data_IF_078513386398
#
_entry.id   IF_078513386398
#
_cell.length_a   1.000
_cell.length_b   1.000
_cell.length_c   1.000
_cell.angle_alpha   90.00
_cell.angle_beta   90.00
_cell.angle_gamma   90.00
#
_symmetry.space_group_name_H-M   'P 1'
#
loop_
_entity.id
_entity.type
_entity.pdbx_description
1 polymer ?
#
# COMPACT_ATOMS: atom_id res chain seq x y z
N UNK A 1 8.85 -7.43 30.05
CA UNK A 1 8.34 -7.63 28.41
C UNK A 1 9.49 -7.71 27.86
N UNK A 2 9.81 -9.00 27.11
CA UNK A 2 11.10 -9.38 26.25
C UNK A 2 10.87 -8.02 24.80
N UNK A 3 11.95 -7.32 25.37
CA UNK A 3 12.43 -6.54 24.25
C UNK A 3 12.92 -7.14 22.86
N UNK A 4 12.00 -7.28 21.42
CA UNK A 4 12.18 -8.05 20.32
C UNK A 4 13.28 -7.25 20.18
N UNK A 5 14.47 -8.50 19.83
CA UNK A 5 15.59 -7.64 19.71
C UNK A 5 15.57 -7.40 17.63
N UNK A 6 16.70 -6.36 17.40
CA UNK A 6 15.95 -6.38 15.53
C UNK A 6 16.26 -7.46 14.80
N UNK A 7 17.06 -8.83 15.12
CA UNK A 7 17.20 -9.76 14.65
C UNK A 7 15.81 -10.40 14.46
N UNK A 8 14.52 -10.31 15.49
CA UNK A 8 13.35 -10.60 14.89
C UNK A 8 12.62 -9.62 14.64
N UNK A 9 12.83 -8.57 14.61
CA UNK A 9 11.86 -7.64 13.84
C UNK A 9 12.26 -7.40 11.80
N UNK A 10 13.73 -8.23 11.69
CA UNK A 10 14.46 -7.95 10.82
C UNK A 10 13.54 -9.41 10.21
N UNK A 11 13.24 -10.63 10.24
CA UNK A 11 13.03 -11.93 10.15
C UNK A 11 11.23 -11.79 10.05
N UNK A 12 10.42 -10.93 10.82
CA UNK A 12 8.99 -10.80 10.41
C UNK A 12 9.13 -10.52 9.57
N UNK A 13 9.83 -8.91 9.63
CA UNK A 13 9.88 -8.46 8.02
C UNK A 13 10.42 -8.94 6.64
N UNK A 14 11.17 -9.85 6.95
CA UNK A 14 11.41 -10.77 5.98
C UNK A 14 10.15 -11.75 5.45
N UNK A 15 10.15 -12.56 6.56
CA UNK A 15 8.61 -13.61 6.34
C UNK A 15 7.64 -12.75 5.55
N UNK A 16 6.99 -11.39 5.84
CA UNK A 16 5.85 -10.79 5.32
C UNK A 16 6.41 -10.34 4.19
N UNK A 17 7.24 -9.90 3.29
CA UNK A 17 8.13 -9.46 2.18
C UNK A 17 8.21 -11.38 1.18
N UNK A 18 7.62 -12.40 2.01
CA UNK A 18 8.31 -13.19 1.16
C UNK A 18 7.17 -14.41 1.38
N UNK A 19 6.47 -14.04 1.83
CA UNK A 19 4.96 -14.82 2.11
C UNK A 19 5.07 -15.93 3.48
N UNK A 20 4.12 -16.29 3.92
CA UNK A 20 4.16 -17.46 4.60
C UNK A 20 4.40 -18.87 3.60
N UNK A 21 4.80 -19.98 4.43
CA UNK A 21 4.99 -21.36 3.79
C UNK A 21 3.31 -21.60 3.06
N UNK A 22 2.19 -21.44 3.38
CA UNK A 22 1.09 -21.34 3.07
C UNK A 22 0.66 -20.26 2.08
N UNK A 23 1.22 -19.49 2.23
CA UNK A 23 0.95 -18.84 0.61
C UNK A 23 1.68 -19.35 -0.44
N UNK A 24 2.77 -19.66 0.13
CA UNK A 24 4.46 -19.86 -0.84
C UNK A 24 3.76 -20.94 -1.71
N UNK A 25 2.82 -22.19 -0.84
CA UNK A 25 2.16 -23.54 -1.34
C UNK A 25 1.50 -23.19 -2.23
N UNK A 26 0.50 -22.68 -1.80
CA UNK A 26 -0.60 -22.19 -2.89
C UNK A 26 -0.34 -21.75 -4.20
N UNK A 27 0.59 -20.70 -4.12
CA UNK A 27 1.18 -20.02 -5.10
C UNK A 27 1.80 -20.81 -5.96
N UNK A 28 2.65 -22.41 -5.97
CA UNK A 28 3.22 -23.13 -6.39
C UNK A 28 2.39 -24.09 -6.41
N UNK A 29 1.11 -24.40 -6.10
CA UNK A 29 0.31 -25.01 -6.62
C UNK A 29 -0.55 -24.76 -7.79
N UNK A 30 -0.90 -23.20 -7.71
CA UNK A 30 -1.21 -22.42 -8.98
C UNK A 30 -0.41 -22.69 -10.23
N UNK A 31 0.88 -22.88 -10.11
CA UNK A 31 1.21 -23.34 -11.47
C UNK A 31 1.37 -24.70 -12.06
N UNK A 32 1.22 -25.80 -11.33
CA UNK A 32 1.31 -26.89 -11.78
C UNK A 32 0.00 -27.27 -12.66
N UNK A 33 -1.10 -26.67 -12.42
CA UNK A 33 -2.74 -26.92 -13.17
C UNK A 33 -2.57 -25.62 -14.45
N UNK A 34 -1.56 -25.72 -14.87
CA UNK A 34 -2.00 -24.63 -16.21
C UNK A 34 -0.88 -25.39 -17.13
N UNK A 35 -0.83 -25.16 -18.60
CA UNK A 35 -0.40 -25.50 -19.74
C UNK A 35 1.19 -24.61 -19.84
N UNK A 36 1.86 -25.07 -20.47
CA UNK A 36 3.15 -24.50 -20.46
C UNK A 36 3.91 -23.08 -20.29
N UNK A 37 2.63 -22.05 -20.71
CA UNK A 37 2.74 -20.79 -20.42
C UNK A 37 3.07 -20.64 -19.39
N UNK A 38 2.96 -21.04 -17.81
CA UNK A 38 2.97 -20.29 -16.75
C UNK A 38 4.21 -21.32 -15.89
N UNK A 39 5.62 -21.81 -16.81
CA UNK A 39 6.28 -22.36 -16.15
C UNK A 39 7.64 -21.43 -15.94
N UNK A 40 7.60 -20.22 -16.72
CA UNK A 40 8.33 -19.27 -16.58
C UNK A 40 8.38 -18.54 -15.63
N UNK A 41 6.94 -18.35 -15.19
CA UNK A 41 6.28 -17.62 -13.90
C UNK A 41 6.77 -18.13 -13.08
N UNK A 42 6.49 -19.38 -12.70
CA UNK A 42 7.67 -20.57 -11.57
C UNK A 42 8.47 -20.46 -11.30
N UNK A 43 9.37 -20.63 -12.50
CA UNK A 43 11.16 -20.46 -11.78
C UNK A 43 11.32 -19.07 -11.15
N UNK A 44 10.85 -17.87 -12.21
CA UNK A 44 10.88 -16.62 -11.33
C UNK A 44 10.26 -16.46 -10.02
N UNK A 45 9.40 -17.22 -10.08
CA UNK A 45 8.73 -17.32 -7.78
C UNK A 45 9.52 -17.84 -7.23
N UNK A 46 10.39 -18.83 -7.52
CA UNK A 46 10.56 -19.65 -6.84
C UNK A 46 12.76 -19.00 -6.35
N UNK A 47 13.00 -18.58 -7.70
CA UNK A 47 14.35 -18.24 -7.50
C UNK A 47 14.10 -16.80 -6.57
N UNK A 48 12.78 -16.00 -6.69
CA UNK A 48 12.68 -14.89 -5.62
C UNK A 48 12.60 -15.55 -4.26
N UNK A 49 11.89 -16.19 -4.20
CA UNK A 49 11.72 -16.70 -2.68
C UNK A 49 13.06 -17.16 -2.51
N UNK A 50 13.89 -17.85 -2.78
CA UNK A 50 15.24 -18.72 -2.41
C UNK A 50 16.59 -17.02 -2.61
N UNK A 51 15.85 -15.94 -3.16
CA UNK A 51 17.19 -15.17 -3.47
C UNK A 51 16.94 -14.25 -2.40
N UNK A 52 17.99 -13.71 -1.70
CA UNK A 52 18.52 -12.92 -0.82
C UNK A 52 17.67 -10.99 -1.53
N UNK A 53 16.95 -10.15 -0.63
CA UNK A 53 16.60 -8.58 -1.15
C UNK A 53 17.80 -7.61 -1.27
N UNK A 54 17.88 -7.25 -2.12
CA UNK A 54 19.48 -6.15 -2.27
C UNK A 54 19.50 -5.24 -0.54
N UNK A 55 18.31 -5.14 0.11
CA UNK A 55 18.37 -4.63 1.20
C UNK A 55 19.19 -5.31 2.41
N UNK A 56 18.87 -6.54 2.12
CA UNK A 56 19.42 -7.61 3.22
C UNK A 56 20.96 -7.27 3.01
N UNK A 57 21.41 -7.03 2.17
CA UNK A 57 23.11 -6.56 1.72
C UNK A 57 23.87 -5.41 2.81
N UNK A 58 22.83 -4.92 2.88
CA UNK A 58 23.06 -3.24 3.21
C UNK A 58 22.79 -2.91 4.53
N UNK A 59 24.68 -3.34 5.24
CA UNK A 59 24.88 -3.03 7.11
C UNK A 59 25.76 -4.14 7.13
N UNK A 60 25.92 -4.29 8.74
CA UNK A 60 26.41 -5.60 9.02
C UNK A 60 25.49 -5.73 10.29
N UNK A 61 25.23 -7.00 10.47
CA UNK A 61 24.33 -7.69 11.75
C UNK A 61 23.12 -7.83 11.40
N UNK A 62 22.19 -7.60 12.66
CA UNK A 62 20.78 -7.20 12.36
C UNK A 62 20.18 -6.28 13.56
N UNK A 63 20.75 -5.09 12.94
CA UNK A 63 20.50 -3.42 14.05
C UNK A 63 19.34 -2.65 13.36
N UNK A 64 19.16 -1.69 13.96
CA UNK A 64 18.07 -0.51 13.60
C UNK A 64 18.43 0.02 12.73
N UNK A 65 19.21 0.43 12.34
CA UNK A 65 19.87 0.89 10.79
C UNK A 65 19.35 0.06 9.65
N UNK A 66 19.73 -1.51 9.54
CA UNK A 66 19.26 -2.34 8.86
C UNK A 66 17.56 -2.42 8.76
N UNK A 67 17.26 -2.42 9.90
CA UNK A 67 15.46 -2.55 9.83
C UNK A 67 15.20 -1.46 9.34
N UNK A 68 15.57 0.43 9.32
CA UNK A 68 14.83 1.00 8.79
C UNK A 68 14.83 1.12 7.15
N UNK A 69 16.40 0.49 6.89
CA UNK A 69 16.59 0.57 5.47
C UNK A 69 15.28 -0.30 4.57
N UNK A 70 15.59 -1.86 5.34
CA UNK A 70 14.51 -3.01 4.21
C UNK A 70 13.49 -2.41 4.70
N UNK A 71 12.59 -1.60 5.77
CA UNK A 71 11.91 -1.65 5.54
C UNK A 71 10.88 -0.30 5.10
N UNK A 72 11.97 0.51 4.65
CA UNK A 72 11.45 1.54 3.98
C UNK A 72 11.21 1.02 2.43
N UNK A 73 11.96 -0.18 1.77
CA UNK A 73 12.32 -1.06 0.06
C UNK A 73 10.92 -1.20 -0.16
N UNK A 74 10.63 -1.21 -1.45
CA UNK A 74 9.66 -1.98 -2.24
C UNK A 74 10.00 -3.22 -2.31
N UNK A 75 8.83 -3.91 -2.00
CA UNK A 75 8.49 -5.46 -1.90
C UNK A 75 9.58 -5.54 -3.57
N UNK A 76 10.11 -6.84 -3.62
CA UNK A 76 10.62 -7.44 -5.15
C UNK A 76 9.28 -7.19 -6.11
N UNK A 77 10.18 -6.36 -7.02
CA UNK A 77 9.13 -6.44 -8.80
C UNK A 77 8.55 -7.32 -8.77
N UNK A 78 9.01 -8.60 -8.53
CA UNK A 78 8.06 -9.86 -8.93
C UNK A 78 7.09 -10.57 -8.67
N UNK A 79 6.94 -10.15 -7.18
CA UNK A 79 5.78 -10.43 -6.14
C UNK A 79 4.66 -9.36 -6.75
N UNK A 80 5.17 -7.82 -7.04
CA UNK A 80 4.37 -6.90 -8.00
C UNK A 80 3.53 -7.33 -8.94
N UNK A 81 4.47 -7.87 -9.89
CA UNK A 81 3.88 -8.32 -11.35
C UNK A 81 3.20 -9.36 -11.27
N UNK A 82 3.19 -10.22 -10.21
CA UNK A 82 2.18 -11.42 -9.85
C UNK A 82 0.82 -11.16 -9.85
N UNK A 83 1.02 -10.52 -8.89
CA UNK A 83 -0.45 -9.21 -8.46
C UNK A 83 -1.32 -8.56 -9.68
N UNK A 84 -0.01 -7.87 -10.42
CA UNK A 84 -0.66 -7.36 -11.63
C UNK A 84 -1.28 -8.34 -12.29
N UNK A 85 -0.69 -9.22 -12.73
CA UNK A 85 -0.85 -10.54 -13.55
C UNK A 85 -2.29 -10.97 -13.58
N UNK A 86 -2.31 -11.41 -12.11
CA UNK A 86 -3.59 -11.88 -11.25
C UNK A 86 -4.68 -10.88 -11.59
N UNK A 87 -4.77 -9.93 -11.12
CA UNK A 87 -5.74 -9.08 -11.67
C UNK A 87 -6.54 -8.65 -13.33
N UNK A 88 -4.87 -9.08 -13.78
CA UNK A 88 -5.54 -9.08 -15.42
C UNK A 88 -5.83 -9.55 -15.81
N UNK A 89 -5.63 -11.21 -15.51
CA UNK A 89 -6.41 -12.40 -15.88
C UNK A 89 -7.96 -12.17 -15.59
N UNK A 90 -8.08 -11.86 -14.35
CA UNK A 90 -9.59 -12.14 -13.53
C UNK A 90 -10.08 -10.72 -14.89
N UNK A 91 -9.68 -9.65 -14.72
CA UNK A 91 -10.18 -8.76 -15.96
C UNK A 91 -10.47 -9.49 -17.64
N UNK A 92 -9.43 -9.59 -17.72
CA UNK A 92 -9.62 -10.84 -19.13
C UNK A 92 -10.73 -11.42 -19.35
N UNK A 93 -11.16 -12.17 -17.73
CA UNK A 93 -12.35 -13.74 -17.67
C UNK A 93 -13.57 -12.49 -17.63
N UNK A 94 -13.83 -11.17 -16.98
CA UNK A 94 -14.78 -10.86 -16.81
C UNK A 94 -14.75 -10.20 -18.48
N UNK A 95 -14.09 -9.28 -18.74
CA UNK A 95 -14.21 -8.55 -20.06
C UNK A 95 -14.49 -9.89 -21.08
N UNK A 96 -14.50 -10.50 -21.16
CA UNK A 96 -14.96 -11.80 -22.16
C UNK A 96 -16.11 -12.24 -21.75
N UNK A 97 -16.33 -12.87 -20.54
CA UNK A 97 -17.60 -13.09 -19.78
C UNK A 97 -18.95 -12.31 -20.41
N UNK A 98 -18.49 -11.18 -19.41
CA UNK A 98 -19.92 -10.23 -19.74
C UNK A 98 -19.93 -9.34 -21.07
N UNK A 99 -19.71 -9.44 -21.93
CA UNK A 99 -19.74 -8.97 -23.12
C UNK A 99 -20.91 -7.55 -23.76
N UNK A 100 -21.74 -8.45 -23.04
CA UNK A 100 -22.42 -7.09 -23.30
C UNK A 100 -23.01 -5.88 -22.23
N UNK A 101 -22.08 -6.22 -21.53
CA UNK A 101 -21.42 -5.08 -20.58
C UNK A 101 -20.38 -4.03 -21.53
N UNK A 102 -20.41 -2.41 -21.52
CA UNK A 102 -18.98 -1.71 -22.01
C UNK A 102 -18.33 -1.89 -20.17
N UNK A 103 -17.40 -2.36 -19.57
CA UNK A 103 -16.92 -2.40 -19.04
C UNK A 103 -15.36 -1.57 -18.63
N UNK A 104 -14.80 -0.50 -17.62
CA UNK A 104 -13.51 -0.63 -17.48
C UNK A 104 -12.89 -0.69 -16.41
N UNK A 105 -11.34 -0.86 -16.52
CA UNK A 105 -11.32 -1.79 -15.20
C UNK A 105 -9.99 -0.69 -14.81
N UNK A 106 -9.76 -1.18 -13.67
CA UNK A 106 -8.61 0.21 -12.33
C UNK A 106 -8.53 -0.67 -11.25
N UNK A 107 -6.93 -0.47 -11.13
CA UNK A 107 -6.26 -1.19 -9.86
C UNK A 107 -6.33 0.21 -9.29
N UNK A 108 -6.57 -0.14 -7.90
CA UNK A 108 -6.39 0.94 -6.65
C UNK A 108 -5.62 0.40 -5.34
N UNK A 109 -5.46 1.26 -4.46
CA UNK A 109 -5.02 0.55 -3.15
C UNK A 109 -3.56 0.40 -3.17
N UNK A 110 -3.44 0.06 -2.24
CA UNK A 110 -1.51 -0.34 -1.80
C UNK A 110 -0.34 -0.28 -3.11
N UNK A 111 -0.78 -1.85 -3.78
CA UNK A 111 -0.50 -2.07 -5.09
C UNK A 111 0.02 -1.46 -5.94
N UNK A 112 -1.35 -0.96 -6.26
CA UNK A 112 -1.61 0.54 -7.30
C UNK A 112 -0.37 1.75 -7.36
N UNK A 113 0.06 1.83 -6.11
CA UNK A 113 0.98 2.51 -5.73
C UNK A 113 1.83 2.44 -4.95
N UNK A 114 2.68 1.30 -5.24
CA UNK A 114 4.00 -0.03 -4.90
C UNK A 114 4.28 0.71 -3.06
N UNK A 115 2.77 0.89 -2.11
CA UNK A 115 3.10 0.78 -1.34
C UNK A 115 3.10 -0.43 0.10
N UNK A 116 2.74 -0.81 -0.85
CA UNK A 116 2.60 -2.41 -0.11
C UNK A 116 4.09 -2.91 0.40
N UNK A 117 3.67 -3.69 1.67
CA UNK A 117 4.45 -4.01 2.53
C UNK A 117 5.03 -5.88 2.62
N UNK A 118 3.67 -6.13 1.89
CA UNK A 118 3.95 -7.86 1.94
C UNK A 118 3.61 -8.02 0.44
N UNK A 119 4.78 -9.47 0.62
CA UNK A 119 4.57 -10.04 -1.09
C UNK A 119 3.21 -10.66 -1.83
N UNK A 120 2.58 -11.37 -0.99
CA UNK A 120 1.19 -11.56 -1.23
C UNK A 120 0.20 -10.56 -0.90
N UNK A 121 0.45 -9.38 -1.65
CA UNK A 121 -0.59 -8.50 -1.25
C UNK A 121 -1.63 -8.71 -1.84
N UNK A 122 -2.89 -8.07 -1.10
CA UNK A 122 -4.22 -8.49 -2.22
C UNK A 122 -4.35 -7.42 -3.02
N UNK A 123 -5.36 -7.17 -4.34
CA UNK A 123 -5.48 -6.19 -4.85
C UNK A 123 -6.59 -6.14 -5.51
N UNK A 124 -6.63 -4.73 -5.28
CA UNK A 124 -8.09 -4.14 -5.41
C UNK A 124 -8.25 -3.63 -7.49
N UNK A 125 -9.23 -4.51 -7.41
CA UNK A 125 -9.61 -4.33 -9.22
C UNK A 125 -10.87 -3.60 -8.92
N UNK A 126 -11.12 -2.53 -9.36
CA UNK A 126 -12.31 -2.17 -10.19
C UNK A 126 -12.75 -2.49 -11.16
N UNK A 127 -14.02 -2.79 -11.09
CA UNK A 127 -15.16 -3.21 -12.42
C UNK A 127 -15.86 -2.13 -12.84
N UNK A 128 -16.07 -1.23 -13.39
CA UNK A 128 -16.43 0.00 -13.63
C UNK A 128 -17.57 -0.30 -14.79
N UNK A 129 -19.04 -0.24 -14.68
CA UNK A 129 -19.95 -0.08 -15.12
C UNK A 129 -19.94 1.23 -16.44
N UNK A 130 -19.41 1.35 -17.78
CA UNK A 130 -19.46 2.12 -18.49
C UNK A 130 -20.70 2.88 -19.38
N UNK A 131 -21.84 1.56 -19.31
CA UNK A 131 -23.30 2.08 -19.82
C UNK A 131 -24.13 3.29 -18.85
N UNK A 132 -23.48 3.34 -17.60
CA UNK A 132 -24.51 4.42 -17.01
C UNK A 132 -23.22 4.86 -16.12
N UNK A 133 -23.03 6.34 -15.80
CA UNK A 133 -22.70 7.18 -14.90
C UNK A 133 -23.74 7.84 -13.77
N UNK A 134 -22.62 8.67 -12.51
CA UNK A 134 -23.43 9.86 -11.74
C UNK A 134 -22.80 10.66 -12.37
N UNK A 135 -23.43 11.78 -12.08
CA UNK A 135 -22.41 13.32 -12.84
C UNK A 135 -23.47 14.33 -10.79
N UNK A 136 -22.00 15.34 -10.89
CA UNK A 136 -22.62 16.54 -10.49
C UNK A 136 -23.52 17.02 -10.97
N UNK A 137 -24.90 17.43 -10.41
CA UNK A 137 -25.56 18.46 -10.91
C UNK A 137 -25.56 20.10 -11.01
N UNK A 138 -24.60 20.49 -9.97
CA UNK A 138 -24.29 21.79 -9.64
C UNK A 138 -23.07 21.75 -10.44
N UNK A 139 -22.22 21.03 -11.02
CA UNK A 139 -21.13 20.74 -11.74
C UNK A 139 -21.07 22.11 -13.14
N UNK A 140 -20.30 22.18 -13.71
CA UNK A 140 -20.15 23.56 -14.86
C UNK A 140 -20.50 22.85 -16.25
N UNK A 141 -20.70 21.20 -16.32
CA UNK A 141 -21.37 20.73 -17.38
C UNK A 141 -22.06 19.98 -17.22
N UNK A 142 -23.33 20.20 -16.25
CA UNK A 142 -24.32 19.19 -15.86
C UNK A 142 -25.59 19.60 -17.26
N UNK A 143 -25.34 20.23 -17.64
CA UNK A 143 -26.06 20.59 -18.89
C UNK A 143 -25.77 19.90 -20.13
N UNK A 144 -24.65 19.08 -20.31
CA UNK A 144 -24.20 18.11 -21.40
C UNK A 144 -24.81 16.90 -21.04
N UNK A 145 -25.38 16.27 -19.67
CA UNK A 145 -25.69 14.70 -19.25
C UNK A 145 -27.22 14.62 -19.55
N UNK A 146 -27.33 13.61 -20.01
CA UNK A 146 -29.51 13.04 -20.40
C UNK A 146 -28.91 12.26 -18.99
N UNK A 147 -29.98 12.74 -18.13
CA UNK A 147 -30.65 11.77 -17.00
C UNK A 147 -30.85 10.10 -17.37
N UNK A 148 -30.99 9.71 -16.84
CA UNK A 148 -31.48 8.06 -16.81
C UNK A 148 -32.56 7.68 -15.87
N UNK A 149 -33.15 7.37 -16.34
CA UNK A 149 -34.13 6.27 -15.27
C UNK A 149 -33.92 5.11 -14.78
N UNK A 150 -32.68 4.59 -15.12
CA UNK A 150 -31.85 3.63 -14.47
C UNK A 150 -32.01 4.08 -12.78
N UNK A 151 -31.59 2.98 -11.97
CA UNK A 151 -31.50 2.94 -10.44
C UNK A 151 -29.75 2.70 -10.55
N UNK A 152 -28.85 3.66 -9.85
CA UNK A 152 -27.72 3.06 -9.83
C UNK A 152 -26.86 1.93 -8.82
N UNK A 153 -28.16 1.72 -7.89
CA UNK A 153 -27.21 0.55 -6.84
C UNK A 153 -28.26 -0.64 -7.50
N UNK A 154 -28.85 -0.77 -8.19
CA UNK A 154 -29.83 -2.22 -8.96
C UNK A 154 -28.66 -2.36 -10.22
N UNK A 155 -28.33 -1.06 -10.85
CA UNK A 155 -26.92 -1.36 -12.06
C UNK A 155 -25.75 -2.45 -11.11
N UNK A 156 -25.13 -1.75 -9.93
CA UNK A 156 -23.97 -2.16 -9.65
C UNK A 156 -23.81 -3.49 -8.90
N UNK A 157 -25.20 -4.09 -8.37
CA UNK A 157 -26.15 -5.25 -8.10
C UNK A 157 -25.89 -6.26 -9.34
N UNK A 158 -26.74 -5.79 -9.62
CA UNK A 158 -26.72 -6.37 -11.09
C UNK A 158 -24.75 -6.98 -11.67
N UNK A 159 -24.04 -5.69 -12.00
CA UNK A 159 -22.75 -6.19 -12.31
C UNK A 159 -22.48 -7.01 -11.17
N UNK A 160 -22.40 -6.99 -9.50
CA UNK A 160 -21.72 -7.64 -8.88
C UNK A 160 -22.18 -8.97 -8.66
N UNK A 161 -23.51 -9.66 -8.81
CA UNK A 161 -24.08 -10.94 -9.20
C UNK A 161 -23.93 -11.56 -10.41
N UNK A 162 -23.98 -10.72 -11.74
CA UNK A 162 -23.24 -11.58 -12.67
C UNK A 162 -21.80 -11.58 -12.47
N UNK A 163 -21.31 -10.54 -12.18
CA UNK A 163 -19.54 -11.20 -12.01
C UNK A 163 -19.40 -12.16 -11.02
N UNK A 164 -19.83 -12.44 -9.75
CA UNK A 164 -19.33 -13.34 -9.71
C UNK A 164 -19.66 -14.76 -9.66
N UNK A 165 -21.41 -14.87 -10.69
CA UNK A 165 -21.77 -16.06 -11.19
C UNK A 165 -20.36 -16.50 -12.17
N UNK A 166 -19.89 -15.60 -12.92
CA UNK A 166 -18.81 -15.83 -14.11
C UNK A 166 -17.96 -15.90 -13.33
N UNK A 167 -17.21 -14.90 -12.40
CA UNK A 167 -15.90 -15.65 -11.85
C UNK A 167 -16.12 -16.97 -11.38
N UNK A 168 -17.14 -17.55 -10.40
CA UNK A 168 -17.27 -18.83 -10.34
C UNK A 168 -17.58 -19.85 -11.18
N UNK A 169 -17.27 -19.83 -12.79
CA UNK A 169 -17.63 -20.49 -13.75
C UNK A 169 -16.44 -20.30 -14.60
N UNK A 170 -15.67 -19.35 -14.44
CA UNK A 170 -14.42 -19.11 -14.67
C UNK A 170 -13.26 -19.38 -13.90
N UNK A 171 -13.04 -19.72 -12.80
CA UNK A 171 -12.25 -19.93 -11.69
C UNK A 171 -12.78 -21.34 -10.85
N UNK A 172 -13.57 -22.63 -11.42
CA UNK A 172 -14.08 -23.41 -10.55
C UNK A 172 -13.31 -24.28 -9.38
N UNK A 173 -12.03 -23.92 -9.27
CA UNK A 173 -11.14 -24.22 -8.24
C UNK A 173 -10.88 -22.98 -7.62
N UNK A 174 -11.28 -22.32 -7.58
CA UNK A 174 -11.33 -20.70 -6.70
C UNK A 174 -12.49 -20.17 -5.88
N UNK A 175 -12.17 -20.17 -4.83
CA UNK A 175 -13.22 -19.41 -3.86
C UNK A 175 -13.31 -17.76 -4.16
N UNK A 176 -14.71 -17.53 -4.59
CA UNK A 176 -15.73 -16.53 -4.51
C UNK A 176 -16.32 -16.42 -3.25
N UNK A 177 -16.25 -15.62 -2.49
CA UNK A 177 -16.41 -14.74 -1.21
C UNK A 177 -17.51 -13.67 -1.82
N UNK A 178 -18.64 -13.52 -1.60
CA UNK A 178 -19.53 -12.49 -1.15
C UNK A 178 -19.97 -11.70 -0.15
N UNK A 179 -19.26 -12.21 1.07
CA UNK A 179 -19.46 -12.02 2.52
C UNK A 179 -19.34 -10.31 2.66
N UNK A 180 -18.08 -9.47 2.12
CA UNK A 180 -17.75 -8.33 2.04
C UNK A 180 -18.97 -7.97 1.09
N UNK A 181 -19.43 -6.18 2.20
CA UNK A 181 -20.46 -5.74 1.42
C UNK A 181 -19.89 -4.61 0.30
N UNK A 182 -18.70 -4.13 -0.25
CA UNK A 182 -18.29 -3.69 -0.99
C UNK A 182 -17.25 -4.21 -2.11
N UNK A 183 -16.83 -5.47 -1.95
CA UNK A 183 -16.08 -6.16 -2.76
C UNK A 183 -16.50 -7.63 -2.84
N UNK A 184 -16.08 -8.51 -4.03
CA UNK A 184 -16.08 -9.92 -4.10
C UNK A 184 -15.13 -10.25 -4.18
N UNK A 185 -14.53 -11.07 -3.33
CA UNK A 185 -13.10 -11.51 -2.64
C UNK A 185 -13.10 -12.98 -3.62
N UNK A 186 -11.89 -12.76 -4.48
CA UNK A 186 -11.60 -14.27 -5.04
C UNK A 186 -9.92 -14.72 -4.57
N UNK A 187 -10.35 -16.05 -4.10
CA UNK A 187 -8.89 -16.60 -3.87
C UNK A 187 -8.67 -18.14 -4.07
N UNK A 188 -7.62 -18.61 -3.87
CA UNK A 188 -7.17 -20.17 -4.12
C UNK A 188 -7.54 -20.66 -5.59
N UNK A 189 -7.58 -21.96 -5.87
CA UNK A 189 -7.21 -22.67 -7.11
C UNK A 189 -5.76 -22.23 -8.01
N UNK A 190 -6.37 -21.49 -9.26
CA UNK A 190 -4.88 -20.87 -10.52
C UNK A 190 -4.88 -19.21 -9.88
N UNK A 191 -5.11 -18.88 -8.82
CA UNK A 191 -4.89 -17.43 -8.46
C UNK A 191 -4.09 -17.62 -7.62
N UNK A 192 -2.76 -16.86 -7.81
CA UNK A 192 -1.70 -16.98 -6.82
C UNK A 192 -1.84 -15.85 -5.62
N UNK A 193 -2.77 -14.37 -5.93
CA UNK A 193 -2.88 -13.66 -5.33
C UNK A 193 -4.87 -13.68 -5.04
N UNK A 194 -5.04 -12.89 -3.86
CA UNK A 194 -6.38 -12.47 -3.43
C UNK A 194 -6.27 -11.23 -4.20
N UNK A 195 -7.71 -11.38 -4.80
CA UNK A 195 -8.09 -9.99 -5.54
C UNK A 195 -9.52 -9.47 -4.87
N UNK A 196 -9.66 -8.69 -4.64
CA UNK A 196 -11.08 -7.82 -4.47
C UNK A 196 -11.35 -7.21 -5.82
N UNK A 197 -12.63 -8.02 -6.26
CA UNK A 197 -13.27 -7.22 -7.48
C UNK A 197 -14.29 -6.31 -6.67
N UNK A 198 -14.43 -5.27 -6.84
CA UNK A 198 -15.30 -3.94 -6.79
C UNK A 198 -15.85 -3.16 -7.69
N UNK A 199 -17.43 -3.56 -7.76
CA UNK A 199 -18.19 -3.43 -8.85
C UNK A 199 -18.68 -1.83 -8.81
N UNK A 200 -18.51 -0.77 -9.39
CA UNK A 200 -18.70 0.28 -9.87
C UNK A 200 -19.59 1.04 -11.13
N UNK A 201 -19.40 2.25 -11.21
CA UNK A 201 -19.58 3.08 -12.01
C UNK A 201 -19.37 4.63 -11.64
N UNK A 202 -18.70 5.21 -13.61
CA UNK A 202 -18.08 6.82 -13.17
C UNK A 202 -19.06 7.52 -12.50
N UNK A 203 -18.23 8.11 -11.85
CA UNK A 203 -18.78 9.72 -11.08
C UNK A 203 -18.48 10.70 -11.70
N UNK A 204 -18.74 11.29 -12.68
CA UNK A 204 -18.52 12.36 -13.07
C UNK A 204 -18.46 14.14 -12.02
N UNK A 205 -17.35 14.07 -10.79
CA UNK A 205 -18.07 15.02 -9.98
C UNK A 205 -17.56 16.23 -10.50
N UNK A 206 -17.44 17.34 -9.70
CA UNK A 206 -17.52 19.16 -10.10
C UNK A 206 -16.02 19.10 -10.68
N UNK A 207 -15.00 18.55 -10.16
CA UNK A 207 -13.71 18.86 -10.38
C UNK A 207 -13.21 17.83 -11.98
N UNK A 208 -13.94 16.96 -11.71
CA UNK A 208 -13.89 16.12 -13.63
C UNK A 208 -14.08 17.08 -14.51
N UNK A 209 -15.62 17.26 -14.25
CA UNK A 209 -16.59 18.23 -15.00
C UNK A 209 -15.65 19.57 -15.16
N UNK A 210 -14.66 20.36 -14.41
CA UNK A 210 -13.80 21.49 -14.83
C UNK A 210 -12.96 21.01 -15.35
N UNK A 211 -12.02 19.93 -14.94
CA UNK A 211 -10.78 19.78 -15.64
C UNK A 211 -10.73 18.97 -16.90
N UNK A 212 -11.46 18.11 -17.36
CA UNK A 212 -11.59 16.92 -17.89
C UNK A 212 -10.58 16.22 -18.20
N UNK A 213 -10.35 16.80 -16.96
CA UNK A 213 -8.68 14.85 -16.87
C UNK A 213 -9.10 13.96 -16.07
N UNK A 214 -9.22 12.52 -16.59
CA UNK A 214 -9.40 11.17 -16.23
C UNK A 214 -9.40 10.84 -14.64
N UNK A 215 -7.82 11.11 -14.38
CA UNK A 215 -7.85 11.30 -12.86
C UNK A 215 -8.68 11.95 -12.15
N UNK A 216 -9.21 12.96 -12.68
CA UNK A 216 -10.06 13.58 -11.38
C UNK A 216 -11.44 13.08 -11.05
N UNK A 217 -11.80 12.16 -11.99
CA UNK A 217 -12.92 11.53 -12.12
C UNK A 217 -12.83 10.54 -11.03
N UNK A 218 -14.38 10.63 -10.68
CA UNK A 218 -14.64 9.73 -9.15
C UNK A 218 -15.14 8.35 -10.01
N UNK A 219 -16.17 7.34 -8.85
CA UNK A 219 -16.03 6.63 -8.99
C UNK A 219 -17.29 6.23 -8.14
N UNK A 220 -18.95 5.41 -8.25
CA UNK A 220 -19.38 5.24 -7.64
C UNK A 220 -20.02 3.82 -6.88
N UNK A 221 -19.52 3.46 -5.93
CA UNK A 221 -19.19 2.18 -5.41
C UNK A 221 -20.68 1.90 -4.13
N UNK A 222 -21.43 0.45 -3.96
CA UNK A 222 -21.95 0.27 -3.28
C UNK A 222 -22.02 -0.43 -2.07
N UNK A 223 -22.24 0.23 -0.84
CA UNK A 223 -22.50 -1.20 0.08
C UNK A 223 -23.97 -1.87 0.21
N UNK A 224 -23.61 -2.81 -0.36
CA UNK A 224 -24.86 -3.50 -0.32
C UNK A 224 -25.95 -3.93 0.66
N UNK A 225 -25.68 -4.27 1.73
CA UNK A 225 -26.77 -4.41 2.81
C UNK A 225 -27.64 -3.49 3.22
N UNK A 226 -27.00 -2.05 3.34
CA UNK A 226 -27.47 -1.00 3.69
C UNK A 226 -28.01 -0.01 2.40
N UNK A 227 -27.71 -0.75 0.98
CA UNK A 227 -27.71 0.06 -0.29
C UNK A 227 -27.32 1.60 0.09
N UNK A 228 -26.13 1.57 0.54
CA UNK A 228 -25.47 3.27 0.77
C UNK A 228 -24.45 3.15 -0.32
N UNK A 229 -24.81 4.65 -0.93
CA UNK A 229 -23.93 4.76 -2.28
C UNK A 229 -22.93 5.54 -1.85
N UNK A 230 -21.46 5.38 -2.15
CA UNK A 230 -20.65 5.25 -1.44
C UNK A 230 -19.91 6.44 -3.05
N UNK A 231 -19.71 7.49 -2.54
CA UNK A 231 -18.50 7.93 -3.68
C UNK A 231 -16.95 8.71 -3.78
N UNK A 232 -16.24 8.20 -4.29
CA UNK A 232 -14.58 8.06 -3.85
C UNK A 232 -14.12 8.67 -4.93
N UNK A 233 -13.11 9.00 -4.80
CA UNK A 233 -12.19 9.90 -5.85
C UNK A 233 -10.92 9.17 -5.81
N UNK A 234 -10.70 7.16 -5.96
CA UNK A 234 -9.41 6.96 -5.48
C UNK A 234 -8.12 7.59 -7.06
N UNK A 235 -8.52 8.09 -8.15
CA UNK A 235 -7.56 7.99 -9.33
C UNK A 235 -6.91 9.49 -9.26
N UNK A 236 -7.62 10.01 -8.24
CA UNK A 236 -6.98 11.98 -7.78
C UNK A 236 -5.94 11.50 -6.77
N UNK A 237 -6.34 10.71 -5.25
CA UNK A 237 -5.35 9.78 -4.33
C UNK A 237 -4.40 9.45 -5.34
N UNK A 238 -4.30 8.63 -6.25
CA UNK A 238 -3.22 7.92 -6.77
C UNK A 238 -2.19 9.10 -7.52
N UNK A 239 -2.55 9.67 -8.57
CA UNK A 239 -1.79 10.80 -9.46
C UNK A 239 -1.17 11.72 -8.18
N UNK A 240 -1.79 12.30 -6.97
CA UNK A 240 -1.24 13.45 -6.04
C UNK A 240 -0.12 12.47 -5.04
N UNK A 241 -0.37 11.26 -4.71
CA UNK A 241 0.86 10.14 -4.23
C UNK A 241 1.78 9.99 -5.58
N UNK A 242 1.61 9.59 -6.62
CA UNK A 242 2.58 9.23 -7.65
C UNK A 242 3.53 10.79 -7.84
N UNK A 243 2.79 12.03 -8.17
CA UNK A 243 3.29 13.23 -8.23
C UNK A 243 4.13 13.76 -7.25
N UNK A 244 4.15 13.76 -6.33
CA UNK A 244 4.96 14.09 -4.88
C UNK A 244 6.02 12.86 -4.61
N UNK A 245 5.91 11.51 -5.10
CA UNK A 245 6.65 10.82 -4.81
C UNK A 245 8.04 11.04 -5.70
N UNK A 246 7.58 11.29 -6.88
CA UNK A 246 8.48 11.55 -8.20
C UNK A 246 9.12 12.33 -7.61
N UNK A 247 8.43 13.92 -7.44
CA UNK A 247 9.13 15.11 -6.77
C UNK A 247 10.19 15.17 -6.06
N UNK A 248 9.39 13.93 -4.95
CA UNK A 248 10.89 13.42 -3.50
C UNK A 248 11.27 12.55 -4.07
N UNK A 249 12.01 12.41 -4.78
CA UNK A 249 13.02 10.64 -5.54
C UNK A 249 12.84 9.49 -4.80
N UNK A 250 11.48 9.25 -4.91
CA UNK A 250 10.69 7.83 -3.71
C UNK A 250 10.79 8.00 -2.82
N UNK A 251 11.16 8.96 -2.13
CA UNK A 251 11.27 9.37 -0.27
C UNK A 251 9.90 9.37 0.01
N UNK A 252 8.70 9.34 -0.28
CA UNK A 252 6.97 9.91 -0.06
C UNK A 252 6.87 8.08 0.14
N UNK A 253 6.77 7.20 -1.30
CA UNK A 253 6.86 5.59 -0.68
C UNK A 253 7.79 4.74 0.26
N UNK A 254 8.53 5.24 0.34
CA UNK A 254 9.71 4.39 1.48
C UNK A 254 9.49 5.00 2.49
N UNK A 255 8.89 6.69 3.19
CA UNK A 255 8.24 6.43 4.52
C UNK A 255 7.17 6.04 4.80
N UNK A 256 6.27 5.53 3.69
CA UNK A 256 4.91 5.52 4.25
C UNK A 256 5.43 3.48 3.99
N UNK A 257 5.85 2.85 3.42
CA UNK A 257 5.77 1.36 3.77
C UNK A 257 6.86 1.27 5.00
N UNK A 258 7.80 2.37 5.59
CA UNK A 258 8.35 2.53 6.92
C UNK A 258 7.28 2.44 7.93
N UNK A 259 6.60 3.58 7.93
CA UNK A 259 5.33 3.32 9.14
C UNK A 259 4.21 2.33 8.88
N UNK A 260 4.02 1.77 7.29
CA UNK A 260 3.41 0.24 7.43
C UNK A 260 3.79 -1.07 8.11
N UNK A 261 5.20 -1.03 8.00
CA UNK A 261 6.04 -1.94 8.75
C UNK A 261 6.58 -1.79 10.30
N UNK A 262 6.58 -0.77 10.26
CA UNK A 262 6.61 -0.16 12.08
C UNK A 262 5.21 -0.76 12.56
N UNK A 263 4.39 -0.03 11.80
CA UNK A 263 2.67 -0.65 12.53
C UNK A 263 2.48 -2.15 12.69
N UNK A 264 2.72 -3.05 11.60
CA UNK A 264 2.90 -4.40 11.65
C UNK A 264 3.05 -4.99 12.75
N UNK A 265 4.84 -4.23 12.88
CA UNK A 265 5.26 -5.07 13.61
C UNK A 265 5.13 -4.75 14.96
N UNK A 266 5.11 -3.71 15.57
CA UNK A 266 4.37 -3.36 16.52
C UNK A 266 3.30 -3.84 16.97
N UNK A 267 2.05 -4.40 16.09
CA UNK A 267 1.14 -5.04 16.59
C UNK A 267 1.11 -6.63 16.24
N UNK A 268 2.22 -7.25 15.73
CA UNK A 268 2.94 -8.51 15.78
C UNK A 268 3.73 -8.61 17.37
N UNK A 269 3.97 -7.18 17.73
CA UNK A 269 4.95 -7.53 18.95
C UNK A 269 3.96 -7.42 20.29
N UNK A 270 3.33 -6.31 20.47
CA UNK A 270 2.41 -5.89 21.68
C UNK A 270 1.31 -6.39 21.52
N UNK A 271 0.39 -7.23 20.81
CA UNK A 271 -0.96 -7.30 20.17
C UNK A 271 -1.80 -6.37 20.38
N UNK A 272 -1.50 -4.88 20.12
CA UNK A 272 -2.37 -4.07 20.40
C UNK A 272 -2.50 -3.48 18.92
N UNK A 273 -3.23 -3.22 18.13
CA UNK A 273 -3.10 -2.10 16.85
C UNK A 273 -3.65 -0.94 17.33
N UNK A 274 -2.36 -0.06 16.25
CA UNK A 274 -2.91 1.68 16.18
C UNK A 274 -3.21 1.59 14.96
N UNK A 275 -4.98 2.27 15.34
CA UNK A 275 -5.76 2.47 14.54
C UNK A 275 -5.84 3.35 13.36
N UNK A 276 -4.50 3.70 12.90
CA UNK A 276 -4.45 4.27 11.52
C UNK A 276 -4.60 3.88 10.52
N UNK A 277 -5.00 3.23 9.44
CA UNK A 277 -5.10 2.29 8.43
C UNK A 277 -4.30 3.12 7.20
N UNK A 278 -3.84 2.18 5.98
CA UNK A 278 -2.85 2.25 5.30
C UNK A 278 -3.27 3.64 4.51
N UNK A 279 -4.74 4.19 4.44
CA UNK A 279 -4.92 5.59 3.48
C UNK A 279 -4.73 6.43 4.45
N UNK A 280 -4.57 6.36 5.67
CA UNK A 280 -4.37 7.53 6.60
C UNK A 280 -2.68 7.93 7.08
N UNK A 281 -2.07 6.97 6.70
CA UNK A 281 -0.51 6.79 7.00
C UNK A 281 -0.13 7.46 5.75
N UNK A 282 -0.48 6.63 4.15
CA UNK A 282 -0.57 7.43 2.95
C UNK A 282 -0.39 9.12 3.06
N UNK A 283 -1.96 9.63 3.61
CA UNK A 283 -2.41 10.97 3.97
C UNK A 283 -1.73 11.82 4.55
N UNK A 284 -0.99 11.21 5.66
CA UNK A 284 -0.12 11.50 6.96
C UNK A 284 1.31 12.22 6.06
N UNK A 285 1.63 10.84 5.25
CA UNK A 285 3.12 10.93 4.57
C UNK A 285 2.73 12.00 3.43
N UNK A 286 1.59 11.95 2.91
CA UNK A 286 1.46 13.37 1.76
C UNK A 286 1.96 14.48 2.18
N UNK A 287 1.93 14.70 3.09
CA UNK A 287 1.66 16.45 4.14
C UNK A 287 2.95 16.75 4.47
N UNK A 288 4.47 15.49 4.33
CA UNK A 288 5.65 15.59 4.77
C UNK A 288 6.17 16.62 4.31
N UNK A 289 7.11 17.62 4.41
CA UNK A 289 8.20 18.14 3.82
C UNK A 289 8.78 17.62 2.72
N UNK A 290 8.87 18.14 1.34
CA UNK A 290 9.22 17.29 -0.09
C UNK A 290 10.55 17.50 0.14
N UNK A 291 11.09 18.14 0.41
CA UNK A 291 12.24 18.85 0.26
C UNK A 291 13.35 17.68 0.97
N UNK A 292 13.07 17.64 2.36
CA UNK A 292 13.33 16.87 2.82
C UNK A 292 13.32 15.15 2.68
N UNK A 293 12.18 15.01 2.23
CA UNK A 293 12.16 13.26 1.87
C UNK A 293 12.93 13.08 0.37
N UNK A 294 13.02 14.55 -0.38
CA UNK A 294 14.31 14.34 -1.76
C UNK A 294 15.70 14.11 -1.05
N UNK A 295 16.38 14.51 0.01
CA UNK A 295 17.43 14.46 0.64
C UNK A 295 17.70 12.23 0.54
N UNK A 296 16.78 11.67 0.18
CA UNK A 296 16.95 10.08 0.08
C UNK A 296 17.48 9.71 -0.86
N UNK A 297 17.68 10.48 -1.81
CA UNK A 297 18.83 10.29 -3.33
C UNK A 297 20.22 10.17 -2.49
N UNK A 298 20.89 11.27 -1.77
CA UNK A 298 21.86 10.70 -1.55
C UNK A 298 22.29 10.18 -0.04
N UNK A 299 21.32 10.56 1.15
CA UNK A 299 21.91 10.24 2.34
C UNK A 299 20.05 9.30 2.56
N UNK A 300 19.90 7.99 2.41
CA UNK A 300 18.58 7.02 2.29
C UNK A 300 17.83 7.46 3.62
N UNK A 301 18.21 7.41 4.85
CA UNK A 301 18.26 7.48 6.59
C UNK A 301 17.17 9.29 6.69
N UNK A 302 17.48 10.19 5.74
CA UNK A 302 16.92 11.77 5.63
C UNK A 302 15.47 10.78 5.63
N UNK A 303 15.08 9.92 4.86
CA UNK A 303 13.39 9.45 5.19
C UNK A 303 13.17 9.36 6.59
N UNK A 304 13.88 8.55 7.30
CA UNK A 304 13.32 8.39 8.52
C UNK A 304 13.41 9.48 9.48
N UNK A 305 14.57 10.32 9.42
CA UNK A 305 14.59 11.64 9.85
C UNK A 305 13.08 12.95 9.54
N UNK A 306 12.83 13.12 8.36
CA UNK A 306 11.49 13.94 8.46
C UNK A 306 10.66 13.02 8.82
N UNK A 307 10.22 12.11 8.44
CA UNK A 307 8.90 10.96 8.93
C UNK A 307 8.95 11.35 10.48
N UNK A 308 10.37 11.28 11.39
CA UNK A 308 10.06 11.49 12.95
C UNK A 308 10.02 12.55 12.96
N UNK A 309 10.71 13.88 12.14
CA UNK A 309 10.19 15.14 12.70
C UNK A 309 9.19 15.66 12.22
N UNK A 310 8.09 14.85 10.88
CA UNK A 310 6.93 14.95 10.55
C UNK A 310 6.23 14.47 11.82
N UNK A 311 6.00 13.49 12.55
CA UNK A 311 5.01 13.16 13.24
C UNK A 311 5.32 13.82 14.66
N UNK A 312 6.65 14.07 14.96
CA UNK A 312 6.34 15.06 16.19
C UNK A 312 6.00 16.13 16.12
N UNK A 313 6.24 17.08 14.65
CA UNK A 313 5.45 17.91 14.38
C UNK A 313 3.76 18.28 14.90
N UNK A 314 3.11 17.22 13.80
CA UNK A 314 1.80 16.60 14.18
C UNK A 314 1.52 16.33 15.58
N UNK A 315 2.14 15.71 16.43
CA UNK A 315 1.66 15.48 17.85
C UNK A 315 2.10 16.88 19.13
N UNK A 316 2.81 17.58 18.25
CA UNK A 316 3.07 19.05 19.16
C UNK A 316 2.01 19.79 18.71
N UNK A 317 1.11 19.54 17.36
CA UNK A 317 0.59 20.57 16.97
C UNK A 317 -1.10 20.18 16.69
N UNK A 318 -1.89 19.85 17.56
CA UNK A 318 -2.69 18.62 17.29
C UNK A 318 -3.73 19.60 16.51
N UNK A 319 -4.02 21.23 16.44
CA UNK A 319 -4.93 22.25 15.88
C UNK A 319 -4.50 21.82 14.85
N UNK A 320 -3.16 21.89 13.99
CA UNK A 320 -3.18 21.73 12.72
C UNK A 320 -3.09 20.40 12.25
N UNK A 321 -2.43 19.44 12.72
CA UNK A 321 -3.02 18.25 12.07
C UNK A 321 -4.41 17.89 12.15
N UNK A 322 -5.19 17.95 13.01
CA UNK A 322 -7.14 18.27 12.66
C UNK A 322 -7.22 19.17 11.38
N UNK A 323 -6.47 20.13 10.87
CA UNK A 323 -6.91 20.76 9.46
C UNK A 323 -6.77 19.64 8.00
N UNK A 324 -5.47 18.81 8.16
CA UNK A 324 -5.12 18.09 7.12
C UNK A 324 -5.98 17.82 6.86
N UNK A 325 -5.89 17.43 5.50
CA UNK A 325 -7.33 16.85 4.42
C UNK A 325 -6.10 15.47 4.02
N UNK A 326 -7.22 14.16 3.52
CA UNK A 326 -6.56 13.10 2.92
C UNK A 326 -6.00 13.76 1.24
N UNK A 327 -5.28 13.09 0.20
CA UNK A 327 -4.96 13.63 -0.40
C UNK A 327 -5.75 13.86 -1.43
N UNK A 328 -7.46 13.51 -1.81
CA UNK A 328 -8.09 13.59 -2.41
C UNK A 328 -9.43 14.90 -1.62
N UNK A 329 -9.25 15.12 -0.54
CA UNK A 329 -9.59 16.26 -0.44
C UNK A 329 -11.10 16.07 0.44
N UNK A 330 -11.50 14.83 0.39
CA UNK A 330 -12.93 14.45 0.69
C UNK A 330 -12.74 14.25 1.98
N UNK A 331 -12.29 14.24 3.28
CA UNK A 331 -12.35 14.12 4.60
C UNK A 331 -11.27 15.02 4.96
N UNK A 332 -11.19 15.09 6.83
CA UNK A 332 -10.10 15.12 7.38
C UNK A 332 -9.21 13.69 7.51
N UNK A 333 -7.90 13.76 8.18
CA UNK A 333 -7.54 12.70 8.33
C UNK A 333 -7.53 12.58 9.63
N UNK A 334 -7.33 13.34 10.59
CA UNK A 334 -7.51 13.31 12.22
C UNK A 334 -9.12 13.73 11.87
N UNK A 335 -9.82 13.01 11.92
CA UNK A 335 -11.54 13.68 12.45
C UNK A 335 -12.06 13.62 14.05
N UNK A 336 -11.17 12.63 14.86
CA UNK A 336 -11.33 12.84 16.54
C UNK A 336 -10.14 13.45 17.04
N UNK A 337 -10.84 13.00 18.20
CA UNK A 337 -8.86 13.02 19.27
C UNK A 337 -8.36 11.49 19.46
N UNK A 338 -9.37 10.30 18.88
CA UNK A 338 -9.08 9.25 18.96
C UNK A 338 -7.92 8.90 17.99
N UNK A 339 -7.84 9.48 16.54
CA UNK A 339 -7.46 9.30 15.67
C UNK A 339 -5.52 10.33 16.17
N UNK A 340 -5.76 11.07 16.78
CA UNK A 340 -4.70 11.93 17.29
C UNK A 340 -4.02 10.88 18.88
N UNK A 341 -4.75 10.18 18.95
CA UNK A 341 -4.18 9.12 19.91
C UNK A 341 -3.46 7.80 19.36
N UNK A 342 -4.16 7.76 18.22
CA UNK A 342 -3.33 6.66 17.67
C UNK A 342 -2.19 7.13 16.69
N UNK A 343 -2.13 8.64 16.48
CA UNK A 343 -0.89 9.08 15.97
C UNK A 343 0.11 9.27 16.81
N UNK A 344 -0.22 9.53 18.69
CA UNK A 344 0.85 9.33 19.23
C UNK A 344 1.51 8.16 19.57
N UNK A 345 0.77 7.23 19.52
CA UNK A 345 1.44 5.73 19.70
C UNK A 345 2.29 5.33 18.53
N UNK A 346 1.75 5.80 17.37
CA UNK A 346 2.69 5.38 16.39
C UNK A 346 4.35 6.37 16.35
N UNK A 347 3.87 7.53 16.56
CA UNK A 347 4.62 8.35 17.06
C UNK A 347 5.79 8.22 18.34
N UNK A 348 5.30 7.57 19.33
CA UNK A 348 6.72 7.14 20.30
C UNK A 348 7.11 5.98 19.53
N UNK A 349 6.64 4.87 18.92
CA UNK A 349 7.33 3.85 18.22
C UNK A 349 8.40 4.12 17.46
N UNK A 350 8.17 5.53 16.50
CA UNK A 350 9.32 6.10 16.04
C UNK A 350 10.13 6.68 16.61
N UNK A 351 9.83 7.58 17.97
CA UNK A 351 10.58 7.95 18.29
C UNK A 351 11.32 7.17 18.85
N UNK A 352 11.67 5.90 19.71
CA UNK A 352 11.77 5.11 20.00
C UNK A 352 12.87 4.44 18.56
N UNK A 353 12.92 4.13 17.75
CA UNK A 353 13.34 3.57 16.94
C UNK A 353 14.57 4.59 16.56
N UNK A 354 14.46 5.90 16.31
CA UNK A 354 15.36 6.63 15.83
C UNK A 354 16.36 6.59 16.81
N UNK A 355 16.22 6.68 18.21
CA UNK A 355 17.02 6.53 19.01
C UNK A 355 18.05 5.13 19.06
N UNK A 356 17.55 4.14 19.21
CA UNK A 356 17.99 2.62 18.69
C UNK A 356 19.08 2.90 17.46
N UNK A 357 18.86 3.85 16.21
CA UNK A 357 19.57 4.12 15.56
C UNK A 357 20.77 4.93 15.36
N UNK A 358 20.21 6.23 16.62
CA UNK A 358 21.12 7.38 16.77
C UNK A 358 22.18 6.35 17.83
N UNK A 359 21.85 5.54 18.92
CA UNK A 359 22.54 4.73 19.36
C UNK A 359 23.89 4.04 19.08
N UNK A 360 22.89 3.52 17.78
CA UNK A 360 24.14 2.25 16.90
C UNK A 360 25.45 3.58 16.50
N UNK A 361 25.22 4.68 16.34
CA UNK A 361 25.95 5.62 15.18
C UNK A 361 26.81 6.23 16.53
N UNK A 362 26.61 7.09 17.43
CA UNK A 362 27.28 6.84 18.61
C UNK A 362 28.32 5.66 18.88
N UNK A 363 27.71 4.56 19.63
CA UNK A 363 28.57 3.53 20.38
C UNK A 363 29.50 3.40 18.85
N UNK A 364 29.11 3.50 17.73
CA UNK A 364 30.41 3.07 16.66
C UNK A 364 31.22 3.97 16.59
N UNK A 365 31.10 5.75 16.63
CA UNK A 365 31.78 6.38 16.60
C UNK A 365 32.94 6.62 18.26
N UNK A 366 32.32 6.36 19.10
CA UNK A 366 33.63 6.09 20.13
C UNK A 366 33.98 4.56 20.18
N UNK A 367 33.72 3.82 19.56
CA UNK A 367 34.90 2.89 19.13
C UNK A 367 35.83 3.11 18.10
N UNK A 368 35.41 3.40 17.23
CA UNK A 368 36.31 4.28 15.73
C UNK A 368 37.41 4.57 16.65
N UNK A 369 37.05 6.37 17.55
CA UNK A 369 37.79 6.96 18.36
C UNK A 369 38.47 6.01 19.23
N UNK A 370 38.38 5.44 19.96
CA UNK A 370 39.22 4.56 20.86
C UNK A 370 39.81 3.18 20.31
N UNK A 371 39.60 3.04 19.04
CA UNK A 371 40.77 2.24 18.35
C UNK A 371 41.94 3.41 17.48
N UNK A 372 40.85 4.61 17.08
CA UNK A 372 42.28 5.20 16.80
C UNK A 372 43.34 6.10 18.07
N UNK A 373 43.20 5.97 18.71
CA UNK A 373 43.66 6.37 20.15
C UNK A 373 44.54 5.17 20.41
N UNK A 374 44.09 4.50 20.14
CA UNK A 374 45.41 2.58 20.57
C UNK A 374 45.82 2.75 19.60
N UNK A 375 45.77 2.70 18.21
CA UNK A 375 46.93 2.85 17.07
C UNK A 375 47.82 3.80 17.25
N UNK A 376 47.58 5.16 17.46
CA UNK A 376 48.42 6.24 17.88
C UNK A 376 49.28 5.71 18.94
N UNK A 377 49.05 5.40 20.06
CA UNK A 377 49.87 5.08 21.01
C UNK A 377 50.45 4.03 20.77
N UNK A 378 50.53 3.00 19.70
CA UNK A 378 51.20 2.01 19.65
C UNK A 378 52.36 2.37 18.76
N UNK A 379 52.13 3.18 17.96
CA UNK A 379 52.79 4.37 17.34
C UNK A 379 54.15 4.85 17.72
N UNK A 380 53.14 5.07 18.88
CA UNK A 380 54.77 6.35 19.67
C UNK A 380 55.87 5.12 20.62
N UNK A 381 55.12 3.44 20.81
CA UNK A 381 55.98 2.92 21.64
C UNK A 381 56.95 2.64 20.45
N UNK A 382 57.49 2.59 19.35
CA UNK A 382 58.09 2.04 18.48
C UNK A 382 59.40 3.03 18.21
N UNK A 383 59.22 4.59 18.78
CA UNK A 383 60.40 5.96 18.85
C UNK A 383 60.69 5.51 20.19
#
# INVERSE_FOLDING_TARGET
>A
MSSSTFSDRIQRMKKRRKGSAEQVKVAMESYSGVAMDGLESYDILANVLSSQEEWEHRGRGDNATRYVIGAMQSVETQYTEVSLNTAKRIENQLEKRLSEYNLDFRLQGSVALDIHIKGFSDVDLLVIDKQMLMYDRDGVRQSLYTPTSKKEDDVILTLRNTARDELRKAFPEAYVDDENNKSLRITGGSLQREVDVVPAIWWDNIDYQLSQEESDRGVMILQRDERKRIYNSPFVHIKRIESKCDRSNGGLRKSIRLLKTIKSDFQDEEGTEIGLNSYDLTSIMYHADENNLRHNAYYELAVLVETHRWLNYLCSHPIEAKKLDVPNGTRKIFEDDNSLNELMKLTNVVNNLVNEVMNEHIGNFGRQLALNESELLKGIQVL
#
